data_IF_613833173642
#
_entry.id   IF_613833173642
#
_cell.length_a   1.000
_cell.length_b   1.000
_cell.length_c   1.000
_cell.angle_alpha   90.00
_cell.angle_beta   90.00
_cell.angle_gamma   90.00
#
_symmetry.space_group_name_H-M   'P 1'
#
loop_
_entity.id
_entity.type
_entity.pdbx_description
1 polymer ?
#
# COMPACT_ATOMS: atom_id res chain seq x y z
N UNK A 1 -0.79 -19.26 10.82
CA UNK A 1 0.15 -19.40 10.01
C UNK A 1 0.99 -19.72 10.05
N UNK A 2 2.09 -20.42 9.25
CA UNK A 2 3.37 -21.01 9.42
C UNK A 2 4.50 -20.45 8.97
N UNK A 3 5.90 -21.09 9.71
CA UNK A 3 6.97 -20.10 9.07
C UNK A 3 7.12 -19.86 7.62
N UNK A 4 6.56 -21.14 6.92
CA UNK A 4 6.66 -21.31 5.16
C UNK A 4 6.27 -19.95 5.19
N UNK A 5 4.62 -19.79 5.56
CA UNK A 5 3.94 -18.49 4.62
C UNK A 5 4.45 -16.95 5.28
N UNK A 6 5.19 -16.70 6.48
CA UNK A 6 5.83 -15.31 6.58
C UNK A 6 7.07 -15.82 5.81
N UNK A 7 7.66 -16.50 5.57
CA UNK A 7 8.89 -16.16 4.85
C UNK A 7 8.38 -16.25 2.96
N UNK A 8 7.17 -16.25 2.66
CA UNK A 8 6.82 -15.97 1.49
C UNK A 8 6.42 -14.95 1.46
N UNK A 9 5.72 -14.31 2.71
CA UNK A 9 5.48 -12.75 2.47
C UNK A 9 6.78 -11.81 2.62
N UNK A 10 7.68 -12.25 4.00
CA UNK A 10 9.09 -11.32 3.96
C UNK A 10 9.87 -11.24 2.44
N UNK A 11 9.95 -12.69 1.47
CA UNK A 11 10.53 -12.73 0.38
C UNK A 11 9.77 -11.22 -0.80
N UNK A 12 9.09 -11.46 -0.87
CA UNK A 12 8.23 -10.40 -1.47
C UNK A 12 8.54 -9.55 -1.37
N UNK A 13 7.74 -8.91 0.23
CA UNK A 13 8.69 -7.37 0.47
C UNK A 13 9.76 -7.17 0.34
N UNK A 14 10.94 -8.42 0.70
CA UNK A 14 12.38 -7.85 -0.06
C UNK A 14 12.46 -7.33 -1.21
N UNK A 15 12.12 -8.42 -2.05
CA UNK A 15 12.37 -8.34 -3.19
C UNK A 15 12.09 -6.89 -3.75
N UNK A 16 11.04 -6.62 -3.29
CA UNK A 16 10.19 -5.27 -3.92
C UNK A 16 11.23 -4.04 -3.60
N UNK A 17 11.40 -3.97 -1.92
CA UNK A 17 12.45 -3.20 -1.41
C UNK A 17 14.22 -3.38 -2.31
N UNK A 18 14.59 -4.02 -2.79
CA UNK A 18 15.61 -3.68 -3.41
C UNK A 18 15.23 -3.59 -4.60
N UNK A 19 14.16 -3.73 -5.17
CA UNK A 19 14.20 -3.27 -6.89
C UNK A 19 13.68 -1.25 -6.63
N UNK A 20 13.20 -1.14 -5.26
CA UNK A 20 13.02 0.29 -5.05
C UNK A 20 14.16 0.99 -4.94
N UNK A 21 15.03 0.47 -4.37
CA UNK A 21 16.35 0.63 -3.56
C UNK A 21 17.29 0.49 -4.80
N UNK A 22 17.30 -0.08 -5.54
CA UNK A 22 18.10 0.01 -7.38
C UNK A 22 17.61 1.01 -8.27
N UNK A 23 16.42 1.42 -7.83
CA UNK A 23 15.90 2.66 -8.44
C UNK A 23 16.12 4.16 -7.39
N UNK A 24 16.62 3.89 -6.48
CA UNK A 24 17.08 5.10 -6.13
C UNK A 24 16.30 5.54 -4.73
N UNK A 25 14.83 4.89 -4.52
CA UNK A 25 13.88 4.91 -3.75
C UNK A 25 14.29 4.52 -2.28
N UNK A 26 14.36 5.63 -1.46
CA UNK A 26 14.68 5.53 -0.42
C UNK A 26 13.79 6.45 0.92
N UNK A 27 14.06 5.89 2.44
CA UNK A 27 12.94 7.06 3.46
C UNK A 27 11.58 7.14 3.42
N UNK A 28 11.53 8.36 3.32
CA UNK A 28 9.48 8.13 3.43
C UNK A 28 9.26 7.72 2.42
N UNK A 29 9.93 7.98 1.04
CA UNK A 29 9.40 7.87 -0.50
C UNK A 29 9.30 6.01 -0.69
N UNK A 30 9.84 5.48 -0.09
CA UNK A 30 9.98 3.61 -0.14
C UNK A 30 8.84 3.70 0.99
N UNK A 31 8.13 4.12 2.06
CA UNK A 31 7.09 4.08 2.57
C UNK A 31 5.97 4.11 2.13
N UNK A 32 5.72 5.08 1.32
CA UNK A 32 4.89 5.26 0.49
C UNK A 32 4.63 4.36 -1.00
N UNK A 33 5.79 3.82 -1.05
CA UNK A 33 6.09 3.38 -2.08
C UNK A 33 5.74 1.50 -2.08
N UNK A 34 5.81 1.36 -0.57
CA UNK A 34 5.32 0.08 0.02
C UNK A 34 4.14 -0.23 0.70
N UNK A 35 3.12 0.86 0.91
CA UNK A 35 1.77 0.98 0.97
C UNK A 35 0.94 -0.30 0.57
N UNK A 36 1.20 -0.40 -0.53
CA UNK A 36 0.14 -2.18 -0.63
C UNK A 36 0.70 -3.38 0.14
N UNK A 37 2.00 -3.20 0.50
CA UNK A 37 2.38 -4.50 1.67
C UNK A 37 2.30 -4.33 3.02
N UNK A 38 1.24 -3.13 3.60
CA UNK A 38 1.00 -2.73 4.73
C UNK A 38 0.29 -3.79 5.86
N UNK A 39 -0.55 -4.07 4.86
CA UNK A 39 -1.75 -5.92 5.66
C UNK A 39 -0.42 -6.86 5.57
N UNK A 40 0.32 -7.43 4.49
CA UNK A 40 1.10 -8.18 4.55
C UNK A 40 2.04 -8.02 5.97
N UNK A 41 2.67 -6.58 6.23
CA UNK A 41 3.90 -6.47 7.21
C UNK A 41 2.86 -6.66 8.25
N UNK A 42 1.55 -5.92 8.70
CA UNK A 42 0.79 -6.36 9.91
C UNK A 42 0.64 -8.37 10.44
N UNK A 43 0.46 -8.74 9.07
CA UNK A 43 0.22 -10.18 9.33
C UNK A 43 1.31 -10.56 9.88
N UNK A 44 2.43 -10.77 9.54
CA UNK A 44 3.93 -10.89 9.86
C UNK A 44 3.73 -10.58 11.64
N UNK A 45 3.72 -9.27 11.38
CA UNK A 45 3.60 -8.51 12.65
C UNK A 45 2.83 -9.16 14.26
N UNK A 46 1.92 -9.39 13.66
CA UNK A 46 1.04 -10.03 14.29
C UNK A 46 0.98 -11.71 14.69
N UNK A 47 1.52 -12.04 13.57
CA UNK A 47 1.26 -13.79 13.40
C UNK A 47 2.40 -14.05 14.17
N UNK A 48 3.43 -13.72 13.19
CA UNK A 48 5.26 -14.07 13.98
C UNK A 48 5.23 -14.30 14.99
N UNK A 49 6.07 -15.87 15.86
CA UNK A 49 6.78 -15.17 17.32
C UNK A 49 8.09 -14.46 17.14
N UNK A 50 8.52 -13.78 18.30
CA UNK A 50 9.96 -13.10 18.31
C UNK A 50 11.19 -14.00 17.54
N UNK A 51 10.93 -14.99 17.92
CA UNK A 51 11.88 -15.79 17.46
C UNK A 51 11.66 -16.16 15.41
N UNK A 52 10.66 -15.95 15.26
CA UNK A 52 10.31 -16.11 13.87
C UNK A 52 10.78 -14.74 13.19
N UNK A 53 9.91 -13.74 13.41
CA UNK A 53 10.42 -12.50 13.64
C UNK A 53 12.18 -12.49 13.08
N UNK A 54 13.38 -12.56 13.89
CA UNK A 54 14.64 -12.75 14.11
C UNK A 54 14.53 -12.97 12.85
N UNK A 55 14.55 -14.83 12.55
CA UNK A 55 14.94 -14.93 11.09
C UNK A 55 14.47 -14.30 10.08
N UNK A 56 13.53 -13.96 10.06
CA UNK A 56 13.01 -13.13 8.27
C UNK A 56 13.94 -12.20 9.01
N UNK A 57 14.02 -10.96 10.22
CA UNK A 57 14.71 -9.60 9.71
C UNK A 57 16.30 -10.23 9.13
N UNK A 58 17.03 -11.46 9.41
CA UNK A 58 18.01 -12.18 9.27
C UNK A 58 18.43 -12.72 7.82
N UNK A 59 17.07 -13.39 7.07
CA UNK A 59 16.73 -13.94 6.25
C UNK A 59 16.78 -12.76 4.96
N UNK A 60 16.40 -11.92 5.49
CA UNK A 60 15.31 -11.05 4.62
C UNK A 60 15.58 -9.62 4.75
N UNK A 61 16.89 -9.06 4.07
CA UNK A 61 17.20 -7.42 4.76
C UNK A 61 16.29 -6.16 4.08
N UNK A 62 15.69 -6.48 2.99
CA UNK A 62 15.35 -5.21 2.75
C UNK A 62 13.68 -5.43 3.30
N UNK A 63 13.12 -6.68 3.87
CA UNK A 63 12.14 -6.57 4.55
C UNK A 63 12.10 -5.78 5.81
N UNK A 64 13.63 -6.13 6.69
CA UNK A 64 13.74 -5.64 7.62
C UNK A 64 14.23 -3.67 7.52
N UNK A 65 14.55 -3.50 6.36
CA UNK A 65 14.69 -2.17 6.47
C UNK A 65 13.45 -1.73 6.45
N UNK A 66 12.78 -2.28 5.52
CA UNK A 66 11.08 -1.73 5.59
C UNK A 66 10.28 -1.96 7.09
N UNK A 67 10.63 -2.42 7.86
CA UNK A 67 9.75 -3.10 8.98
C UNK A 67 10.79 -1.59 9.82
N UNK A 68 12.16 -1.55 9.73
CA UNK A 68 12.51 -0.58 10.80
C UNK A 68 11.93 0.85 10.14
N UNK A 69 12.30 0.87 8.89
CA UNK A 69 11.42 2.43 8.33
C UNK A 69 10.36 2.60 9.31
N UNK A 70 9.01 1.87 8.82
CA UNK A 70 7.38 1.76 9.52
C UNK A 70 7.93 1.91 11.62
N UNK A 71 8.25 1.66 11.84
CA UNK A 71 8.70 1.74 13.53
C UNK A 71 9.84 3.07 13.76
N UNK A 72 10.34 3.81 13.11
CA UNK A 72 10.68 4.93 12.91
C UNK A 72 9.51 5.90 12.63
N UNK A 73 9.21 5.82 11.52
CA UNK A 73 7.86 6.37 11.27
C UNK A 73 7.11 6.43 11.98
N UNK A 74 6.56 5.42 12.55
CA UNK A 74 5.86 5.39 14.25
C UNK A 74 6.36 6.34 15.34
N UNK A 75 7.34 5.90 15.69
CA UNK A 75 8.04 6.68 17.01
C UNK A 75 7.96 8.31 16.24
N UNK A 76 8.19 8.10 14.84
CA UNK A 76 8.34 10.49 14.60
C UNK A 76 6.78 10.75 14.88
N UNK A 77 5.69 9.86 14.84
CA UNK A 77 4.23 10.19 14.86
C UNK A 77 4.00 10.13 16.55
N UNK A 78 4.58 9.45 16.95
CA UNK A 78 4.50 9.68 18.87
C UNK A 78 5.33 10.81 19.09
N UNK A 79 5.96 11.27 18.66
CA UNK A 79 6.54 12.28 19.15
C UNK A 79 6.02 13.25 18.76
N UNK A 80 5.34 13.87 17.30
CA UNK A 80 4.93 14.57 16.88
C UNK A 80 3.68 15.73 17.62
N UNK A 81 4.21 17.16 18.22
CA UNK A 81 3.50 17.82 19.23
C UNK A 81 2.15 18.10 18.59
N UNK A 82 2.25 18.22 16.90
CA UNK A 82 1.02 18.76 16.28
C UNK A 82 -0.17 18.16 16.61
N UNK A 83 -0.53 17.04 16.78
CA UNK A 83 -1.11 15.95 16.80
C UNK A 83 -2.52 16.14 16.04
N UNK A 84 -2.43 16.67 14.60
CA UNK A 84 -3.34 17.12 14.16
C UNK A 84 -4.72 15.88 13.75
N UNK A 85 -4.12 14.95 13.68
CA UNK A 85 -4.90 13.74 13.36
C UNK A 85 -5.66 13.13 14.89
N UNK A 86 -5.39 13.32 15.50
CA UNK A 86 -6.02 13.31 16.83
C UNK A 86 -7.49 14.01 17.41
N UNK A 87 -7.31 14.96 16.69
CA UNK A 87 -8.26 16.12 16.26
C UNK A 87 -9.22 15.58 15.00
N UNK A 88 -8.85 15.01 14.06
CA UNK A 88 -9.72 14.14 13.01
C UNK A 88 -10.68 13.52 13.59
N UNK A 89 -12.23 13.20 13.59
CA UNK A 89 -12.90 13.10 14.23
C UNK A 89 -13.41 11.72 13.06
N UNK A 90 -14.03 10.74 13.43
CA UNK A 90 -14.24 9.33 13.01
C UNK A 90 -15.18 9.45 11.83
N UNK A 91 -14.93 8.89 10.17
CA UNK A 91 -15.41 8.81 9.44
C UNK A 91 -17.08 8.04 9.94
N UNK A 92 -18.16 8.25 9.45
CA UNK A 92 -19.34 7.34 9.75
C UNK A 92 -19.06 5.66 9.15
N UNK A 93 -19.44 5.11 9.92
CA UNK A 93 -19.06 3.32 9.56
C UNK A 93 -19.48 3.21 8.21
N UNK A 94 -20.81 3.31 7.37
CA UNK A 94 -20.33 3.57 5.79
C UNK A 94 -19.26 3.84 4.94
N UNK A 95 -18.59 5.66 5.53
CA UNK A 95 -17.69 5.54 5.21
C UNK A 95 -16.09 5.18 4.96
N UNK A 96 -16.16 4.62 6.14
CA UNK A 96 -15.11 3.95 6.77
C UNK A 96 -15.02 2.48 6.14
N UNK A 97 -16.02 2.44 5.61
CA UNK A 97 -16.41 0.93 4.97
C UNK A 97 -15.91 1.09 3.34
N UNK A 98 -16.55 2.01 2.95
CA UNK A 98 -15.84 2.58 1.37
C UNK A 98 -14.83 2.82 1.44
N UNK A 99 -13.77 3.65 2.40
CA UNK A 99 -12.53 3.90 2.48
C UNK A 99 -11.84 3.05 2.80
N UNK A 100 -12.32 1.74 3.61
CA UNK A 100 -11.26 0.87 3.40
C UNK A 100 -11.59 -0.55 2.05
N UNK A 101 -12.67 0.10 1.70
CA UNK A 101 -12.38 -0.97 0.50
C UNK A 101 -11.28 -0.60 -0.86
N UNK A 102 -11.91 0.83 -0.87
CA UNK A 102 -11.06 1.46 -1.54
C UNK A 102 -9.17 1.49 -1.51
N UNK A 103 -9.06 1.43 -0.47
CA UNK A 103 -7.72 0.83 0.36
C UNK A 103 -7.20 0.17 -0.29
N UNK A 104 -7.99 -1.20 -0.33
CA UNK A 104 -7.48 -2.43 -0.22
C UNK A 104 -7.44 -2.86 -1.87
N UNK A 105 -8.33 -2.41 -3.04
CA UNK A 105 -8.68 -2.10 -3.96
C UNK A 105 -6.91 -1.67 -4.51
N UNK A 106 -7.04 -0.42 -4.16
CA UNK A 106 -5.63 0.57 -4.52
C UNK A 106 -4.69 -0.69 -4.05
N UNK A 107 -3.89 -1.11 -3.27
CA UNK A 107 -2.67 -2.23 -2.68
C UNK A 107 -3.14 -3.13 -3.51
N UNK A 108 -4.09 -3.40 -4.07
CA UNK A 108 -4.44 -4.94 -5.05
C UNK A 108 -4.02 -4.65 -6.41
N UNK A 109 -4.44 -3.61 -6.71
CA UNK A 109 -4.27 -2.82 -8.27
C UNK A 109 -2.74 -2.59 -8.05
N UNK A 110 -1.92 -1.74 -7.34
CA UNK A 110 -0.43 -1.67 -7.05
C UNK A 110 0.37 -2.99 -7.19
N UNK A 111 -0.02 -4.02 -6.35
CA UNK A 111 0.95 -5.25 -6.25
C UNK A 111 0.11 -6.12 -7.55
N UNK A 112 -0.94 -6.07 -8.03
CA UNK A 112 -1.00 -6.74 -9.86
C UNK A 112 -0.35 -5.90 -10.75
N UNK A 113 -0.36 -4.52 -11.28
CA UNK A 113 0.66 -3.89 -12.13
C UNK A 113 2.37 -4.64 -12.00
N UNK A 114 2.36 -4.30 -10.41
CA UNK A 114 3.97 -4.85 -10.40
C UNK A 114 4.48 -6.02 -10.54
N UNK A 115 3.45 -6.75 -10.04
CA UNK A 115 3.37 -8.56 -10.56
C UNK A 115 3.72 -9.03 -11.85
N UNK A 116 3.26 -7.83 -12.65
CA UNK A 116 3.24 -8.00 -14.50
C UNK A 116 4.46 -7.29 -15.27
N UNK A 117 4.88 -6.14 -14.51
CA UNK A 117 6.32 -5.42 -14.53
C UNK A 117 7.61 -6.49 -14.11
N UNK A 118 7.25 -6.96 -12.89
CA UNK A 118 8.25 -8.11 -12.72
C UNK A 118 8.15 -9.37 -13.52
N UNK A 119 7.24 -9.78 -14.01
CA UNK A 119 7.20 -11.23 -14.78
C UNK A 119 8.21 -10.97 -15.68
N UNK A 120 8.59 -12.64 -15.60
CA UNK A 120 9.97 -12.81 -16.80
C UNK A 120 9.79 -12.91 -17.76
N UNK A 121 8.11 -13.47 -18.25
CA UNK A 121 7.65 -14.09 -19.50
C UNK A 121 5.78 -13.16 -19.67
N UNK A 122 5.46 -12.54 -20.97
CA UNK A 122 4.35 -12.19 -20.70
C UNK A 122 3.19 -13.10 -21.26
N UNK A 123 3.89 -14.36 -21.52
CA UNK A 123 2.58 -15.54 -22.00
C UNK A 123 1.20 -15.41 -20.95
N UNK A 124 0.22 -15.74 -21.19
CA UNK A 124 -0.75 -15.69 -20.38
C UNK A 124 -1.27 -14.72 -20.06
N UNK A 125 -0.53 -13.36 -19.66
CA UNK A 125 -0.67 -12.11 -18.94
C UNK A 125 -1.63 -10.83 -19.80
N UNK A 126 -1.78 -11.29 -20.74
CA UNK A 126 -2.92 -9.92 -21.97
C UNK A 126 -4.40 -10.31 -20.64
N UNK A 127 -4.63 -11.37 -20.29
CA UNK A 127 -6.14 -12.07 -19.81
C UNK A 127 -5.93 -10.93 -18.67
N UNK A 128 -4.75 -11.17 -17.66
CA UNK A 128 -4.79 -10.21 -16.78
C UNK A 128 -4.38 -9.20 -16.33
N UNK A 129 -3.86 -8.21 -17.18
CA UNK A 129 -3.70 -7.25 -17.44
C UNK A 129 -5.40 -6.52 -18.00
N UNK A 130 -6.00 -7.22 -19.09
CA UNK A 130 -7.22 -6.60 -19.16
C UNK A 130 -8.19 -6.42 -17.81
N UNK A 131 -7.87 -7.67 -17.19
CA UNK A 131 -8.72 -7.60 -15.84
C UNK A 131 -8.02 -6.40 -14.75
N UNK A 132 -6.90 -6.14 -14.79
CA UNK A 132 -6.36 -5.10 -14.07
C UNK A 132 -6.92 -3.73 -14.47
N UNK A 133 -6.98 -3.64 -15.78
CA UNK A 133 -7.41 -2.68 -17.02
C UNK A 133 -8.64 -2.20 -16.27
N UNK A 134 -9.35 -3.37 -16.12
CA UNK A 134 -10.74 -3.10 -16.08
C UNK A 134 -11.31 -2.84 -14.46
N UNK A 135 -10.67 -3.59 -13.34
CA UNK A 135 -10.87 -3.33 -11.97
C UNK A 135 -10.27 -1.64 -11.91
N UNK A 136 -9.01 -0.99 -12.47
CA UNK A 136 -8.61 -0.14 -12.70
C UNK A 136 -9.60 1.21 -12.45
N UNK A 137 -10.05 0.64 -13.93
CA UNK A 137 -11.37 2.12 -14.15
C UNK A 137 -12.58 1.76 -13.31
N UNK A 138 -13.07 0.84 -13.02
CA UNK A 138 -13.95 0.47 -11.27
C UNK A 138 -13.32 1.26 -10.05
N UNK A 139 -12.41 1.14 -10.43
CA UNK A 139 -11.53 1.94 -8.66
C UNK A 139 -11.96 3.41 -8.70
N UNK A 140 -11.31 3.52 -9.97
CA UNK A 140 -11.71 5.01 -10.33
C UNK A 140 -12.54 5.93 -10.12
N UNK A 141 -14.04 5.19 -10.78
CA UNK A 141 -14.97 5.24 -10.57
C UNK A 141 -15.49 5.70 -8.82
N UNK A 142 -15.08 4.08 -8.42
CA UNK A 142 -15.29 4.42 -6.96
C UNK A 142 -14.79 5.73 -6.37
N UNK A 143 -13.72 6.08 -6.34
CA UNK A 143 -12.51 6.81 -5.73
C UNK A 143 -13.75 8.26 -6.05
N UNK A 144 -14.48 8.31 -7.28
CA UNK A 144 -14.82 10.00 -7.56
C UNK A 144 -16.07 9.64 -6.56
N UNK A 145 -17.15 8.53 -6.53
CA UNK A 145 -18.23 8.09 -5.85
C UNK A 145 -17.87 8.36 -4.07
N UNK A 146 -16.75 8.18 -3.87
CA UNK A 146 -16.14 7.99 -2.42
C UNK A 146 -16.14 9.66 -1.72
N UNK A 147 -15.05 10.52 -3.04
CA UNK A 147 -15.06 11.66 -3.04
C UNK A 147 -16.92 12.57 -2.91
N UNK A 148 -17.07 12.62 -3.74
CA UNK A 148 -18.57 12.69 -3.66
C UNK A 148 -19.12 13.04 -2.02
N UNK A 149 -19.48 11.65 -2.02
CA UNK A 149 -20.37 10.93 -0.72
C UNK A 149 -19.06 12.03 0.59
N UNK A 150 -18.32 12.02 0.90
CA UNK A 150 -17.22 13.26 1.62
C UNK A 150 -17.86 14.61 1.69
N UNK A 151 -18.16 14.73 0.87
CA UNK A 151 -18.97 16.58 0.42
C UNK A 151 -20.18 16.43 0.88
N UNK A 152 -20.74 15.70 0.14
CA UNK A 152 -22.54 15.19 0.58
C UNK A 152 -22.77 15.05 2.20
N UNK A 153 -21.94 14.64 2.65
CA UNK A 153 -21.92 14.49 4.54
C UNK A 153 -21.73 15.32 5.38
N UNK A 154 -21.08 16.26 4.10
CA UNK A 154 -20.27 17.48 5.20
C UNK A 154 -19.57 17.04 5.84
N UNK A 155 -18.14 16.14 5.35
CA UNK A 155 -17.20 15.79 5.91
C UNK A 155 -16.37 16.95 6.20
N UNK A 156 -15.91 16.71 7.79
CA UNK A 156 -14.77 17.61 8.33
C UNK A 156 -14.19 18.51 7.49
N UNK A 157 -13.56 19.35 7.02
CA UNK A 157 -12.27 20.26 6.73
C UNK A 157 -11.11 19.62 6.39
N UNK A 158 -10.87 18.96 7.55
CA UNK A 158 -9.65 18.18 7.72
C UNK A 158 -9.43 16.64 7.22
N UNK A 159 -10.81 16.20 7.30
CA UNK A 159 -11.13 14.74 6.59
C UNK A 159 -10.54 14.73 4.89
N UNK A 160 -11.10 16.01 4.39
CA UNK A 160 -10.99 16.49 3.36
C UNK A 160 -9.67 16.37 2.88
N UNK A 161 -8.90 17.35 3.29
CA UNK A 161 -7.64 18.04 3.36
C UNK A 161 -6.23 16.63 3.77
N UNK A 162 -6.96 15.81 4.40
CA UNK A 162 -6.25 14.66 4.77
C UNK A 162 -6.47 13.47 3.59
N UNK A 163 -7.71 12.93 3.58
CA UNK A 163 -8.10 11.89 2.74
C UNK A 163 -7.95 11.80 1.44
N UNK A 164 -8.32 13.02 1.11
CA UNK A 164 -8.71 13.28 -0.68
C UNK A 164 -6.99 13.16 -1.11
N UNK A 165 -6.29 14.17 -0.68
CA UNK A 165 -4.77 13.88 -1.38
C UNK A 165 -3.96 12.85 -1.49
N UNK A 166 -4.25 11.92 -0.20
CA UNK A 166 -3.86 10.28 0.00
C UNK A 166 -4.21 9.45 -1.25
N UNK A 167 -5.61 9.40 -1.31
CA UNK A 167 -6.05 8.69 -2.91
C UNK A 167 -5.62 9.35 -3.45
N UNK A 168 -5.41 10.33 -3.91
CA UNK A 168 -5.08 11.13 -5.21
C UNK A 168 -3.60 9.83 -5.34
N UNK A 169 -2.90 11.04 -4.50
CA UNK A 169 -1.17 9.57 -4.87
C UNK A 169 -1.10 8.43 -4.83
N UNK A 170 -2.56 7.61 -4.65
CA UNK A 170 -2.93 6.23 -4.82
C UNK A 170 -3.21 5.93 -6.11
N UNK A 171 -3.91 7.08 -6.82
CA UNK A 171 -4.17 7.24 -8.32
C UNK A 171 -2.89 7.60 -9.02
N UNK A 172 -2.01 8.59 -8.94
CA UNK A 172 -1.36 8.69 -9.76
C UNK A 172 -0.32 7.45 -9.43
N UNK A 173 -0.02 6.66 -8.64
CA UNK A 173 1.07 5.80 -8.76
C UNK A 173 0.91 4.32 -9.70
N UNK A 174 -0.60 4.32 -9.02
CA UNK A 174 -1.50 2.82 -9.78
C UNK A 174 -1.37 3.50 -11.93
N UNK A 175 -1.54 4.56 -11.90
CA UNK A 175 -1.78 5.35 -13.17
C UNK A 175 -0.20 4.63 -13.78
N UNK A 176 0.79 5.09 -13.32
CA UNK A 176 1.81 4.77 -13.38
C UNK A 176 2.93 3.74 -13.51
N UNK A 177 1.97 2.68 -12.78
CA UNK A 177 2.16 1.19 -12.88
C UNK A 177 1.69 0.95 -14.27
N UNK A 178 0.37 1.27 -14.47
CA UNK A 178 -0.59 0.92 -15.55
C UNK A 178 0.40 0.99 -16.74
N UNK A 179 0.71 1.85 -17.00
CA UNK A 179 1.73 2.62 -18.15
C UNK A 179 2.73 1.42 -18.66
N UNK A 180 3.45 1.60 -17.12
CA UNK A 180 4.63 1.06 -17.28
C UNK A 180 4.54 -0.64 -17.99
N UNK A 181 3.36 -1.10 -17.00
CA UNK A 181 2.71 -2.59 -17.71
C UNK A 181 2.29 -2.31 -19.09
N UNK A 182 1.74 -1.81 -19.59
CA UNK A 182 1.57 -1.96 -21.38
C UNK A 182 2.74 -1.34 -22.17
N UNK A 183 3.52 -0.50 -21.43
CA UNK A 183 4.98 -0.12 -22.39
C UNK A 183 6.01 -1.01 -22.09
N UNK A 184 6.14 -1.80 -21.45
CA UNK A 184 7.44 -3.26 -21.39
C UNK A 184 6.72 -4.08 -22.54
#
# INVERSE_FOLDING_TARGET
MTMQDFRRIAGAMDQRVRQLSAEGVTGRELIHRMAGHMPDLQRVWVGASDQQLAELCQDYPGFYHYASLMEEAAEAERANPSKKYLEMPELNAPLKSLLAALLTDAATLERGYQALIDAASREGMVGKLDELNQRHRIWLDERERFVGALKETRAPTIVLEVVVPAIGQMADRIAQLEKRAVAE
#
